data_IF_743442145210
#
_entry.id   IF_743442145210
#
_cell.length_a   1.000
_cell.length_b   1.000
_cell.length_c   1.000
_cell.angle_alpha   90.00
_cell.angle_beta   90.00
_cell.angle_gamma   90.00
#
_symmetry.space_group_name_H-M   'P 1'
#
loop_
_entity.id
_entity.type
_entity.pdbx_description
1 polymer ?
#
# COMPACT_ATOMS: atom_id res chain seq x y z
N UNK A 1 21.67 21.63 17.98
CA UNK A 1 21.29 21.10 16.46
C UNK A 1 20.49 22.14 15.81
N UNK A 2 20.90 22.48 14.75
CA UNK A 2 20.32 23.39 13.44
C UNK A 2 18.88 22.79 13.27
N UNK A 3 18.00 23.68 12.57
CA UNK A 3 17.05 22.75 12.14
C UNK A 3 17.49 22.11 11.09
N UNK A 4 16.58 20.68 11.10
CA UNK A 4 17.20 20.24 9.73
C UNK A 4 15.86 20.45 8.82
N UNK A 5 15.94 20.40 7.25
CA UNK A 5 15.19 21.07 6.17
C UNK A 5 15.28 19.71 5.15
N UNK A 6 13.52 20.02 4.84
CA UNK A 6 13.64 18.46 3.74
C UNK A 6 14.07 18.71 2.55
N UNK A 7 15.08 17.61 2.21
CA UNK A 7 16.35 17.67 1.14
C UNK A 7 15.71 17.45 0.16
N UNK A 8 14.65 18.06 -0.45
CA UNK A 8 13.81 17.78 -1.71
C UNK A 8 14.94 17.43 -2.94
N UNK A 9 15.90 18.25 -3.04
CA UNK A 9 16.85 17.46 -4.43
C UNK A 9 17.49 16.39 -4.39
N UNK A 10 17.60 15.94 -2.88
CA UNK A 10 18.39 14.62 -3.07
C UNK A 10 17.57 13.17 -2.99
N UNK A 11 15.77 13.81 -2.31
CA UNK A 11 15.48 12.39 -2.48
C UNK A 11 14.44 12.56 -4.17
N UNK A 12 14.66 13.55 -4.84
CA UNK A 12 14.51 13.62 -6.36
C UNK A 12 15.91 12.86 -7.10
N UNK A 13 17.24 12.89 -6.92
CA UNK A 13 18.04 11.75 -7.05
C UNK A 13 18.11 10.68 -6.64
N UNK A 14 17.16 10.36 -5.18
CA UNK A 14 17.24 8.80 -4.71
C UNK A 14 16.25 8.04 -5.70
N UNK A 15 15.21 8.66 -6.35
CA UNK A 15 14.02 8.01 -6.50
C UNK A 15 13.77 7.87 -8.14
N UNK A 16 15.05 9.05 -9.02
CA UNK A 16 15.07 8.96 -10.27
C UNK A 16 15.97 7.89 -10.48
N UNK A 17 17.43 7.79 -9.21
CA UNK A 17 18.25 6.84 -9.50
C UNK A 17 17.77 5.51 -9.29
N UNK A 18 16.39 4.95 -8.59
CA UNK A 18 15.63 3.56 -8.50
C UNK A 18 14.95 3.58 -9.21
N UNK A 19 14.31 4.40 -9.70
CA UNK A 19 13.83 4.24 -11.36
C UNK A 19 14.15 3.89 -12.59
N UNK A 20 15.47 3.85 -12.38
CA UNK A 20 16.12 3.57 -13.54
C UNK A 20 16.72 1.69 -13.62
N UNK A 21 17.47 1.68 -12.29
CA UNK A 21 18.28 0.94 -11.60
C UNK A 21 18.37 0.88 -10.15
N UNK A 22 17.83 -0.74 -10.17
CA UNK A 22 17.92 -1.01 -8.56
C UNK A 22 19.08 -1.31 -8.20
N UNK A 23 19.79 -1.16 -7.22
CA UNK A 23 21.24 -2.05 -6.50
C UNK A 23 21.03 -3.63 -5.84
N UNK A 24 22.04 -4.19 -6.42
CA UNK A 24 22.23 -5.62 -5.74
C UNK A 24 21.71 -6.22 -4.70
N UNK A 25 21.10 -5.27 -4.02
CA UNK A 25 20.73 -5.86 -2.45
C UNK A 25 19.61 -5.89 -2.20
N UNK A 26 18.75 -5.54 -3.45
CA UNK A 26 17.40 -5.81 -3.57
C UNK A 26 17.41 -6.84 -4.33
N UNK A 27 18.18 -7.80 -5.05
CA UNK A 27 17.67 -8.66 -5.74
C UNK A 27 17.34 -10.22 -5.10
N UNK A 28 17.34 -9.96 -3.78
CA UNK A 28 16.50 -10.95 -2.78
C UNK A 28 14.48 -10.53 -2.77
N UNK A 29 14.66 -8.62 -3.84
CA UNK A 29 13.22 -8.42 -3.48
C UNK A 29 12.59 -8.78 -5.31
N UNK A 30 13.69 -9.74 -5.86
CA UNK A 30 12.95 -9.75 -7.47
C UNK A 30 11.59 -9.94 -7.84
N UNK A 31 11.07 -10.91 -7.06
CA UNK A 31 9.70 -11.25 -6.86
C UNK A 31 8.71 -9.87 -7.01
N UNK A 32 9.06 -8.80 -6.24
CA UNK A 32 8.60 -7.78 -6.04
C UNK A 32 9.00 -6.26 -6.87
N UNK A 33 9.36 -6.75 -8.06
CA UNK A 33 9.92 -5.63 -8.45
C UNK A 33 9.32 -4.61 -9.17
N UNK A 34 7.60 -5.17 -9.61
CA UNK A 34 6.55 -4.21 -9.56
C UNK A 34 5.73 -3.40 -8.77
N UNK A 35 5.74 -3.56 -7.15
CA UNK A 35 5.83 -3.23 -6.29
C UNK A 35 7.47 -1.96 -5.71
N UNK A 36 8.33 -2.53 -6.59
CA UNK A 36 9.43 -1.76 -6.42
C UNK A 36 9.13 -0.01 -7.46
N UNK A 37 8.89 -0.72 -8.09
CA UNK A 37 8.40 0.32 -9.36
C UNK A 37 7.59 1.13 -8.82
N UNK A 38 6.52 0.75 -8.17
CA UNK A 38 5.41 1.90 -7.63
C UNK A 38 6.11 2.33 -6.34
N UNK A 39 6.35 2.23 -6.05
CA UNK A 39 7.40 3.47 -4.74
C UNK A 39 8.36 3.93 -5.52
N UNK A 40 9.28 3.51 -6.37
CA UNK A 40 9.87 4.69 -7.59
C UNK A 40 9.20 5.75 -8.10
N UNK A 41 7.86 5.30 -8.84
CA UNK A 41 7.42 5.80 -9.96
C UNK A 41 6.48 7.29 -8.94
N UNK A 42 5.93 6.46 -7.72
CA UNK A 42 5.26 7.29 -6.88
C UNK A 42 5.68 8.30 -6.15
N UNK A 43 6.94 8.16 -5.87
CA UNK A 43 7.92 9.06 -5.11
C UNK A 43 8.50 9.90 -6.17
N UNK A 44 8.77 9.97 -6.93
CA UNK A 44 9.03 10.95 -8.24
C UNK A 44 7.27 11.89 -8.48
N UNK A 45 6.31 10.90 -8.72
CA UNK A 45 5.38 12.07 -9.06
C UNK A 45 4.87 12.45 -7.21
N UNK A 46 4.97 12.28 -6.32
CA UNK A 46 4.50 12.42 -5.10
C UNK A 46 5.81 14.08 -4.97
N UNK A 47 6.99 14.08 -5.69
CA UNK A 47 7.89 15.15 -5.90
C UNK A 47 7.87 16.18 -6.65
N UNK A 48 6.12 16.12 -7.41
CA UNK A 48 6.31 16.84 -8.60
C UNK A 48 7.65 16.66 -9.53
N UNK A 49 7.99 15.65 -9.73
CA UNK A 49 9.24 15.18 -11.17
C UNK A 49 8.92 13.80 -11.26
N UNK A 50 7.51 13.55 -12.03
CA UNK A 50 7.23 12.63 -12.93
C UNK A 50 7.83 12.69 -14.37
N UNK A 51 7.99 13.63 -14.59
CA UNK A 51 8.66 14.16 -16.07
C UNK A 51 10.01 13.50 -16.33
N UNK A 52 10.77 12.91 -15.48
CA UNK A 52 11.64 12.62 -15.37
C UNK A 52 12.21 11.24 -15.77
N UNK A 53 11.10 10.31 -16.01
CA UNK A 53 11.21 9.07 -16.46
C UNK A 53 10.34 9.10 -17.27
N UNK A 54 10.67 7.92 -18.74
CA UNK A 54 9.54 7.53 -19.45
C UNK A 54 8.19 6.99 -19.50
N UNK A 55 7.25 7.93 -19.41
CA UNK A 55 6.16 7.36 -18.78
C UNK A 55 5.62 6.86 -19.80
N UNK A 56 5.61 6.68 -20.85
CA UNK A 56 4.89 5.64 -22.12
C UNK A 56 5.81 3.93 -22.30
N UNK A 57 7.36 4.16 -21.94
CA UNK A 57 7.90 2.65 -21.68
C UNK A 57 7.32 2.34 -20.24
N UNK A 58 7.52 3.23 -19.29
CA UNK A 58 7.24 2.63 -17.78
C UNK A 58 5.41 1.90 -17.91
N UNK A 59 4.61 2.73 -18.82
CA UNK A 59 3.14 1.93 -19.24
C UNK A 59 3.48 0.90 -19.88
N UNK A 60 3.98 1.07 -21.01
CA UNK A 60 4.65 -0.33 -21.52
C UNK A 60 4.80 -1.81 -20.70
N UNK A 61 6.12 -1.43 -20.21
CA UNK A 61 6.66 -2.26 -18.75
C UNK A 61 5.73 -2.64 -17.73
N UNK A 62 4.64 -2.25 -17.37
CA UNK A 62 3.78 -2.31 -16.38
C UNK A 62 2.25 -3.30 -16.81
N UNK A 63 2.33 -3.00 -18.23
CA UNK A 63 1.07 -3.56 -19.10
C UNK A 63 1.76 -5.05 -19.21
N UNK A 64 3.44 -4.95 -19.65
CA UNK A 64 4.20 -6.61 -19.69
C UNK A 64 3.98 -7.20 -18.20
N UNK A 65 3.72 -7.31 -17.34
CA UNK A 65 3.62 -8.12 -16.22
C UNK A 65 1.72 -8.65 -16.24
N UNK A 66 1.09 -8.01 -16.83
CA UNK A 66 -0.64 -8.67 -17.30
C UNK A 66 -0.17 -9.87 -17.26
N UNK A 67 -0.80 -10.90 -16.66
CA UNK A 67 -1.15 -12.09 -17.66
C UNK A 67 -2.95 -12.17 -17.71
N UNK A 68 -2.99 -12.76 -18.93
CA UNK A 68 -4.29 -13.25 -19.75
C UNK A 68 -4.46 -14.79 -19.90
N UNK A 69 -5.64 -14.88 -20.19
CA UNK A 69 -6.30 -16.22 -20.28
C UNK A 69 -5.56 -16.63 -21.56
N UNK A 70 -5.32 -17.91 -22.10
CA UNK A 70 -4.79 -18.37 -23.31
C UNK A 70 -5.57 -18.74 -24.45
N UNK A 71 -6.85 -19.43 -23.57
CA UNK A 71 -7.69 -19.75 -24.72
C UNK A 71 -9.28 -19.19 -24.01
N UNK A 72 -10.25 -18.99 -24.67
CA UNK A 72 -11.74 -19.09 -24.33
C UNK A 72 -12.40 -20.06 -23.35
N UNK A 73 -12.65 -19.85 -22.11
CA UNK A 73 -12.79 -20.49 -21.30
C UNK A 73 -11.79 -21.17 -20.19
N UNK A 74 -10.58 -20.32 -20.15
CA UNK A 74 -9.36 -20.56 -19.25
C UNK A 74 -9.75 -19.54 -17.98
N UNK A 75 -11.15 -18.81 -17.97
CA UNK A 75 -11.52 -17.33 -16.87
C UNK A 75 -12.28 -18.43 -15.83
N UNK A 76 -12.59 -19.90 -16.11
CA UNK A 76 -13.08 -20.83 -15.24
C UNK A 76 -11.70 -21.89 -14.59
N UNK A 77 -10.75 -21.41 -15.08
CA UNK A 77 -9.65 -22.42 -14.57
C UNK A 77 -9.18 -22.56 -13.25
N UNK A 78 -9.70 -21.68 -12.34
CA UNK A 78 -9.23 -21.34 -10.39
C UNK A 78 -8.34 -20.51 -10.90
N UNK A 79 -7.44 -20.21 -12.47
CA UNK A 79 -6.35 -19.20 -12.14
C UNK A 79 -6.52 -17.83 -11.91
N UNK A 80 -6.12 -16.88 -11.14
CA UNK A 80 -6.06 -15.68 -11.01
C UNK A 80 -5.30 -14.81 -11.99
N UNK A 81 -5.72 -13.81 -13.02
CA UNK A 81 -5.53 -13.16 -13.87
C UNK A 81 -5.41 -11.54 -13.62
N UNK A 82 -4.37 -11.25 -12.44
CA UNK A 82 -3.64 -9.81 -12.34
C UNK A 82 -2.22 -9.64 -12.96
N UNK A 83 -1.71 -9.37 -12.63
CA UNK A 83 -0.46 -8.84 -12.83
C UNK A 83 0.48 -9.25 -12.21
N UNK A 84 1.90 -10.33 -12.62
CA UNK A 84 2.97 -10.60 -12.15
C UNK A 84 3.87 -9.84 -11.60
N UNK A 85 4.60 -10.31 -10.38
CA UNK A 85 5.49 -9.11 -9.48
C UNK A 85 6.59 -9.09 -10.35
N UNK A 86 7.06 -9.59 -11.28
CA UNK A 86 8.28 -9.45 -11.98
C UNK A 86 8.56 -10.96 -13.03
N UNK A 87 9.30 -10.67 -14.12
CA UNK A 87 9.64 -11.39 -15.45
C UNK A 87 9.77 -12.45 -14.72
N UNK A 88 10.87 -13.06 -14.08
CA UNK A 88 11.38 -13.39 -13.57
C UNK A 88 10.48 -15.61 -13.36
N UNK A 89 8.97 -15.19 -12.79
CA UNK A 89 8.04 -15.43 -12.53
C UNK A 89 7.66 -15.80 -13.88
N UNK A 90 7.65 -15.35 -15.30
CA UNK A 90 7.07 -15.64 -16.72
C UNK A 90 7.81 -17.02 -16.84
N UNK A 91 9.15 -17.59 -16.42
CA UNK A 91 10.28 -18.43 -17.09
C UNK A 91 9.26 -19.86 -16.22
N UNK A 92 10.05 -20.58 -16.88
CA UNK A 92 9.80 -22.20 -16.34
C UNK A 92 11.00 -22.38 -15.77
N UNK A 93 11.03 -23.13 -14.15
CA UNK A 93 11.98 -24.04 -14.13
C UNK A 93 12.55 -25.17 -14.80
N UNK A 94 13.19 -25.48 -14.83
CA UNK A 94 13.97 -26.26 -15.78
C UNK A 94 13.46 -28.01 -15.47
N UNK A 95 13.10 -28.04 -14.04
CA UNK A 95 12.93 -29.50 -13.83
C UNK A 95 11.11 -29.54 -13.65
N UNK A 96 10.22 -28.64 -14.10
CA UNK A 96 8.73 -28.91 -13.37
C UNK A 96 8.32 -29.14 -14.59
N UNK A 97 7.75 -30.69 -14.66
CA UNK A 97 6.42 -31.04 -15.41
C UNK A 97 5.28 -30.26 -15.44
N UNK A 98 4.96 -29.71 -16.72
CA UNK A 98 3.87 -28.65 -15.95
C UNK A 98 4.15 -27.55 -15.22
N UNK A 99 5.04 -26.32 -15.68
CA UNK A 99 5.14 -25.32 -14.69
C UNK A 99 3.50 -24.57 -14.89
N UNK A 100 3.25 -24.12 -13.92
CA UNK A 100 1.72 -22.70 -14.01
C UNK A 100 2.52 -21.49 -14.02
N UNK A 101 2.38 -21.04 -15.49
CA UNK A 101 3.33 -19.71 -15.84
C UNK A 101 2.21 -18.45 -15.84
N UNK A 102 1.45 -18.79 -14.51
CA UNK A 102 0.51 -17.86 -13.96
C UNK A 102 0.96 -17.32 -12.57
N UNK A 103 1.62 -17.17 -12.34
CA UNK A 103 2.42 -15.97 -11.18
C UNK A 103 1.61 -14.90 -10.90
N UNK A 104 0.52 -14.35 -11.52
CA UNK A 104 -0.30 -13.22 -10.74
C UNK A 104 -0.46 -13.29 -9.21
N UNK A 105 -0.41 -12.46 -8.47
CA UNK A 105 -0.18 -11.62 -6.91
C UNK A 105 -1.00 -10.53 -6.78
N UNK A 106 -2.20 -10.40 -5.84
CA UNK A 106 -2.72 -9.05 -5.39
C UNK A 106 -1.94 -8.00 -4.75
N UNK A 107 -0.93 -7.73 -4.45
CA UNK A 107 -0.12 -6.23 -4.20
C UNK A 107 0.33 -6.25 -5.55
N UNK A 108 0.79 -7.21 -6.52
CA UNK A 108 1.56 -6.77 -7.60
C UNK A 108 0.39 -5.94 -8.92
N UNK A 109 -0.43 -6.63 -8.44
CA UNK A 109 -2.06 -6.23 -9.18
C UNK A 109 -2.39 -4.57 -8.69
N UNK A 110 -2.21 -4.54 -7.25
CA UNK A 110 -2.34 -3.47 -6.79
C UNK A 110 -1.30 -2.25 -7.48
N UNK A 111 -0.07 -2.64 -7.21
CA UNK A 111 0.96 -1.87 -7.52
C UNK A 111 0.86 -1.29 -9.10
N UNK A 112 0.72 -2.52 -10.21
CA UNK A 112 0.31 -1.83 -11.07
C UNK A 112 -0.39 -0.97 -11.73
N UNK A 113 -1.90 -1.20 -10.64
CA UNK A 113 -2.91 -0.50 -11.49
C UNK A 113 -2.58 0.97 -10.47
N UNK A 114 -1.98 1.34 -9.19
CA UNK A 114 -1.67 2.35 -8.90
C UNK A 114 -0.55 3.51 -10.26
N UNK A 115 0.23 2.57 -10.19
CA UNK A 115 1.34 3.11 -11.08
C UNK A 115 0.35 3.15 -12.32
N UNK A 116 -0.14 2.80 -13.20
CA UNK A 116 -1.12 3.41 -13.74
C UNK A 116 -1.97 4.89 -13.85
N UNK A 117 -2.45 4.40 -13.14
CA UNK A 117 -3.55 5.48 -12.63
C UNK A 117 -2.81 7.00 -12.58
N UNK A 118 -0.89 7.14 -11.45
CA UNK A 118 -0.33 7.67 -11.18
C UNK A 118 0.22 8.34 -12.92
N UNK A 119 0.34 7.41 -13.87
CA UNK A 119 0.73 7.56 -14.69
C UNK A 119 -0.15 8.80 -15.77
N UNK A 120 -1.42 8.30 -15.44
CA UNK A 120 -2.65 8.78 -15.82
C UNK A 120 -2.92 8.02 -17.31
N UNK A 121 -3.11 6.57 -16.95
CA UNK A 121 -3.20 5.71 -18.33
C UNK A 121 -4.71 5.25 -17.88
N UNK A 122 -5.54 5.20 -18.90
CA UNK A 122 -7.07 4.86 -18.74
C UNK A 122 -7.21 3.52 -18.65
N UNK A 123 -7.40 3.19 -17.33
CA UNK A 123 -7.81 1.55 -16.73
C UNK A 123 -9.10 1.25 -17.48
N UNK A 124 -9.60 2.00 -18.35
CA UNK A 124 -10.89 1.41 -19.17
C UNK A 124 -10.47 0.45 -20.14
N UNK A 125 -8.82 0.55 -20.50
CA UNK A 125 -8.47 -0.29 -21.70
C UNK A 125 -7.95 -1.96 -20.94
N UNK A 126 -7.98 -1.86 -19.74
CA UNK A 126 -7.63 -3.32 -19.03
C UNK A 126 -8.86 -4.07 -19.32
N UNK A 127 -8.65 -5.11 -19.28
CA UNK A 127 -9.76 -6.53 -19.02
C UNK A 127 -9.86 -6.61 -17.30
N UNK A 128 -10.32 -5.68 -17.01
CA UNK A 128 -11.08 -5.48 -15.59
C UNK A 128 -12.05 -6.69 -15.49
N UNK A 129 -12.61 -7.35 -16.47
CA UNK A 129 -13.49 -8.26 -15.94
C UNK A 129 -13.03 -9.44 -15.57
N UNK A 130 -12.31 -10.02 -16.29
CA UNK A 130 -11.53 -11.02 -16.15
C UNK A 130 -10.74 -10.85 -15.09
N UNK A 131 -10.09 -10.10 -14.29
CA UNK A 131 -9.10 -10.02 -13.59
C UNK A 131 -9.60 -10.08 -12.50
N UNK A 132 -10.93 -9.48 -12.45
CA UNK A 132 -12.23 -9.13 -10.65
C UNK A 132 -13.00 -10.50 -10.75
N UNK A 133 -13.36 -11.18 -12.05
CA UNK A 133 -13.44 -12.33 -12.00
C UNK A 133 -13.33 -13.52 -11.33
N UNK A 134 -11.59 -13.24 -11.59
CA UNK A 134 -10.77 -14.18 -11.35
C UNK A 134 -10.30 -14.07 -9.91
N UNK A 135 -10.16 -13.10 -9.65
CA UNK A 135 -9.85 -12.51 -8.05
C UNK A 135 -10.66 -12.95 -7.27
N UNK A 136 -11.88 -12.52 -7.83
CA UNK A 136 -13.22 -13.66 -6.95
C UNK A 136 -13.19 -14.61 -6.18
N UNK A 137 -12.56 -15.65 -6.74
CA UNK A 137 -11.86 -16.84 -6.26
C UNK A 137 -10.99 -16.88 -5.64
N UNK A 138 -10.20 -15.87 -5.17
CA UNK A 138 -9.06 -15.64 -3.83
C UNK A 138 -9.68 -15.55 -2.50
N UNK A 139 -11.49 -14.92 -2.62
CA UNK A 139 -11.86 -14.66 -1.53
C UNK A 139 -12.31 -16.07 -0.47
N UNK A 140 -12.00 -15.84 0.51
CA UNK A 140 -12.72 -17.32 1.37
C UNK A 140 -13.81 -16.95 1.78
N UNK A 141 -14.27 -18.41 2.17
CA UNK A 141 -15.57 -18.48 3.51
C UNK A 141 -15.89 -17.28 4.15
N UNK A 142 -14.37 -17.25 5.03
CA UNK A 142 -14.74 -16.21 6.06
C UNK A 142 -14.77 -15.16 5.69
N UNK A 143 -14.38 -14.43 4.33
CA UNK A 143 -14.05 -13.22 3.61
C UNK A 143 -12.52 -12.73 3.44
N UNK A 144 -11.85 -13.24 4.04
CA UNK A 144 -10.40 -12.78 4.17
C UNK A 144 -10.01 -13.03 2.62
N UNK A 145 -8.76 -12.79 2.40
CA UNK A 145 -8.25 -13.33 0.72
C UNK A 145 -6.86 -13.97 0.85
N UNK A 146 -6.71 -15.07 -0.25
CA UNK A 146 -5.52 -15.42 -0.61
C UNK A 146 -4.60 -14.24 -1.47
N UNK A 147 -3.73 -13.89 -1.41
CA UNK A 147 -2.89 -13.09 -2.76
C UNK A 147 -3.13 -13.74 -4.14
N UNK A 148 -2.67 -15.41 -4.13
CA UNK A 148 -2.67 -15.50 -5.79
C UNK A 148 -3.14 -17.32 -5.61
N UNK A 149 -3.56 -18.01 -6.75
CA UNK A 149 -4.57 -18.81 -6.72
C UNK A 149 -4.46 -20.17 -6.26
N UNK A 150 -2.53 -20.65 -5.92
CA UNK A 150 -1.78 -21.57 -6.08
C UNK A 150 -1.78 -21.91 -4.65
N UNK A 151 -2.17 -21.63 -3.49
CA UNK A 151 -2.25 -21.34 -1.98
C UNK A 151 -0.74 -20.35 -1.31
N UNK A 152 -1.62 -19.87 -0.12
CA UNK A 152 -0.57 -18.46 0.38
C UNK A 152 -1.81 -18.25 1.78
N UNK A 153 -0.52 -17.65 2.86
CA UNK A 153 -1.15 -16.87 3.97
C UNK A 153 -2.45 -16.23 3.56
N UNK A 154 -3.15 -15.94 4.21
CA UNK A 154 -4.54 -14.84 4.44
C UNK A 154 -5.04 -14.07 5.18
N UNK A 155 -4.54 -12.95 4.91
CA UNK A 155 -4.89 -11.34 6.55
C UNK A 155 -4.76 -10.25 5.49
N UNK A 156 -5.38 -9.48 6.61
CA UNK A 156 -5.48 -7.99 6.35
C UNK A 156 -4.67 -7.35 4.66
N UNK A 157 -4.07 -7.40 4.25
CA UNK A 157 -2.88 -6.87 3.23
C UNK A 157 -3.64 -7.14 1.95
N UNK A 158 -4.35 -8.26 1.81
CA UNK A 158 -4.96 -8.65 1.00
C UNK A 158 -6.01 -8.36 0.75
N UNK A 159 -7.27 -8.11 2.09
CA UNK A 159 -8.39 -7.64 1.44
C UNK A 159 -8.40 -6.29 1.47
N UNK A 160 -7.17 -5.68 1.94
CA UNK A 160 -6.49 -3.94 1.22
C UNK A 160 -6.76 -3.98 -0.25
N UNK A 161 -5.55 -5.20 -0.47
CA UNK A 161 -5.44 -4.85 -1.96
C UNK A 161 -6.55 -5.16 -3.12
N UNK A 162 -7.54 -6.10 -2.30
CA UNK A 162 -8.61 -6.29 -3.24
C UNK A 162 -9.95 -5.19 -3.51
N UNK A 163 -9.91 -4.56 -2.09
CA UNK A 163 -10.39 -3.02 -2.20
C UNK A 163 -10.16 -2.38 -2.82
N UNK A 164 -8.93 -2.17 -3.30
CA UNK A 164 -8.51 -1.07 -3.88
C UNK A 164 -8.01 -1.20 -4.98
N UNK A 165 -8.33 -2.25 -5.67
CA UNK A 165 -7.96 -2.91 -7.12
C UNK A 165 -9.57 -2.99 -7.74
N UNK A 166 -10.46 -3.23 -6.60
CA UNK A 166 -11.84 -2.82 -6.94
C UNK A 166 -12.53 -1.32 -6.98
N UNK A 167 -11.95 -0.33 -6.19
CA UNK A 167 -11.83 0.97 -5.91
C UNK A 167 -11.54 1.69 -7.87
N UNK A 168 -9.79 1.31 -7.86
CA UNK A 168 -9.19 2.19 -8.89
C UNK A 168 -10.14 1.36 -10.40
N UNK A 169 -10.27 0.40 -10.07
CA UNK A 169 -11.26 0.35 -11.46
C UNK A 169 -13.06 0.77 -11.38
N UNK A 170 -13.73 0.87 -10.42
CA UNK A 170 -15.00 1.36 -10.45
C UNK A 170 -15.57 0.28 -10.40
N UNK A 171 -15.23 -0.56 -10.09
CA UNK A 171 -16.10 -2.04 -9.75
C UNK A 171 -15.36 -3.25 -9.08
N UNK A 172 -16.75 -3.40 -8.07
CA UNK A 172 -16.92 -4.06 -7.00
C UNK A 172 -17.38 -5.67 -7.12
N UNK A 173 -17.42 -6.18 -8.75
CA UNK A 173 -17.72 -7.50 -8.42
C UNK A 173 -16.98 -8.38 -7.97
N UNK A 174 -15.37 -8.32 -7.87
CA UNK A 174 -14.49 -9.19 -7.99
C UNK A 174 -14.59 -9.11 -6.26
N UNK A 175 -15.21 -8.98 -5.77
CA UNK A 175 -15.47 -9.24 -3.82
C UNK A 175 -16.82 -9.52 -3.10
N UNK A 176 -17.31 -10.02 -2.29
CA UNK A 176 -18.03 -10.15 -1.36
C UNK A 176 -17.43 -9.23 -0.37
N UNK A 177 -18.49 -8.06 -0.31
CA UNK A 177 -18.18 -6.36 0.47
C UNK A 177 -18.27 -7.08 2.22
N UNK A 178 -19.23 -7.61 2.08
CA UNK A 178 -20.29 -7.98 3.40
C UNK A 178 -19.37 -8.90 4.05
N UNK A 179 -18.68 -10.15 3.85
CA UNK A 179 -17.92 -10.84 4.44
C UNK A 179 -16.39 -10.33 4.42
N UNK A 180 -15.92 -9.56 3.47
CA UNK A 180 -15.00 -8.93 3.85
C UNK A 180 -14.87 -7.74 4.85
N UNK A 181 -15.74 -7.25 5.03
CA UNK A 181 -16.21 -6.35 6.12
C UNK A 181 -16.21 -7.10 7.43
N UNK A 182 -16.96 -8.31 7.62
CA UNK A 182 -16.88 -9.42 8.85
C UNK A 182 -15.40 -9.88 8.72
N UNK A 183 -14.79 -10.24 7.98
CA UNK A 183 -13.58 -10.97 8.46
C UNK A 183 -12.81 -9.91 9.05
N UNK A 184 -13.08 -8.46 8.70
CA UNK A 184 -12.37 -6.92 9.26
C UNK A 184 -12.43 -6.68 10.33
N UNK A 185 -13.66 -7.14 10.90
CA UNK A 185 -14.55 -6.80 12.56
C UNK A 185 -13.65 -7.58 13.13
N UNK A 186 -13.57 -9.02 12.93
CA UNK A 186 -13.11 -10.28 13.91
C UNK A 186 -11.48 -10.11 13.62
N UNK A 187 -11.13 -8.99 13.02
CA UNK A 187 -9.90 -8.74 13.48
C UNK A 187 -9.17 -7.33 14.15
N UNK A 188 -10.22 -7.11 14.59
CA UNK A 188 -10.53 -5.79 15.65
C UNK A 188 -9.53 -6.96 17.20
N UNK A 189 -8.46 -6.33 17.67
CA UNK A 189 -8.46 -6.82 18.83
C UNK A 189 -8.91 -6.08 20.31
N UNK A 190 -8.42 -6.70 20.91
CA UNK A 190 -8.75 -5.94 22.66
C UNK A 190 -8.45 -4.67 23.10
N UNK A 191 -7.47 -4.49 22.64
CA UNK A 191 -6.24 -3.36 22.48
C UNK A 191 -7.22 -1.91 21.46
N UNK A 192 -8.14 -2.10 20.71
CA UNK A 192 -8.36 -1.37 19.77
C UNK A 192 -7.98 -1.12 18.25
N UNK A 193 -6.79 -1.78 18.19
CA UNK A 193 -5.62 -2.05 16.75
C UNK A 193 -6.80 -3.18 16.30
N UNK A 194 -5.94 -3.08 15.00
CA UNK A 194 -6.07 -4.56 14.06
C UNK A 194 -5.05 -5.25 14.18
N UNK A 195 -5.05 -6.79 14.06
CA UNK A 195 -4.27 -7.47 13.93
C UNK A 195 -3.96 -8.16 12.83
N UNK A 196 -3.61 -9.04 12.23
CA UNK A 196 -3.30 -9.07 10.78
C UNK A 196 -4.32 -10.20 10.34
N UNK A 197 -4.54 -11.28 11.38
CA UNK A 197 -5.97 -12.22 11.34
C UNK A 197 -6.37 -12.12 12.19
N UNK A 198 -7.41 -12.49 12.52
CA UNK A 198 -8.06 -12.47 13.44
C UNK A 198 -7.47 -13.33 15.36
N UNK A 199 -7.62 -12.29 16.30
CA UNK A 199 -6.69 -12.61 17.31
C UNK A 199 -5.44 -12.46 17.23
N UNK A 200 -5.17 -11.81 16.39
CA UNK A 200 -3.49 -11.36 16.32
C UNK A 200 -3.35 -10.12 17.30
N UNK A 201 -2.33 -10.24 17.87
CA UNK A 201 -1.23 -8.81 17.65
C UNK A 201 -1.44 -7.57 17.24
N UNK A 202 -2.25 -6.48 17.55
CA UNK A 202 -2.68 -5.28 17.06
C UNK A 202 -1.72 -4.41 16.34
N UNK A 203 -1.78 -3.88 15.17
CA UNK A 203 -0.38 -3.49 14.33
C UNK A 203 -0.56 -2.22 13.50
N UNK A 204 0.53 -1.37 13.08
CA UNK A 204 -0.16 -0.11 12.43
C UNK A 204 -0.19 -0.61 11.15
N UNK A 205 0.31 -1.80 9.85
CA UNK A 205 -0.27 -2.08 8.61
C UNK A 205 -1.18 -2.22 8.98
N UNK A 206 -1.35 -3.89 9.80
CA UNK A 206 -2.81 -4.40 9.63
C UNK A 206 -4.40 -3.39 10.18
N UNK A 207 -4.08 -1.99 10.80
CA UNK A 207 -5.09 -1.14 11.39
C UNK A 207 -5.19 -0.52 10.01
N UNK A 208 -3.90 0.23 9.32
CA UNK A 208 -4.24 0.64 8.21
C UNK A 208 -5.03 -0.29 6.86
N UNK A 209 -4.82 -1.26 6.67
CA UNK A 209 -5.53 -2.16 5.56
C UNK A 209 -6.46 -2.47 5.99
N UNK A 210 -6.95 -2.35 7.05
CA UNK A 210 -8.31 -2.72 7.63
C UNK A 210 -9.25 -1.49 7.81
N UNK A 211 -8.84 -0.08 8.25
CA UNK A 211 -9.71 0.67 8.00
C UNK A 211 -9.98 1.51 6.80
N UNK A 212 -8.50 1.25 6.21
CA UNK A 212 -8.87 1.88 4.45
C UNK A 212 -9.76 0.85 3.40
N UNK A 213 -9.71 -0.63 3.78
CA UNK A 213 -10.32 -1.42 2.80
C UNK A 213 -11.73 -0.56 3.40
N UNK A 214 -12.32 -0.60 4.51
CA UNK A 214 -13.79 -0.09 4.97
C UNK A 214 -14.24 0.86 4.84
N UNK A 215 -13.31 1.80 4.37
CA UNK A 215 -13.49 3.44 4.16
C UNK A 215 -13.90 3.34 2.33
N UNK A 216 -12.69 2.71 1.70
CA UNK A 216 -13.29 1.96 0.28
C UNK A 216 -14.53 1.41 -0.24
N UNK A 217 -14.93 0.58 0.71
CA UNK A 217 -15.93 -0.20 0.65
C UNK A 217 -17.25 0.40 0.97
N UNK A 218 -17.24 1.87 1.43
CA UNK A 218 -18.43 2.55 2.20
C UNK A 218 -18.76 2.48 3.25
N UNK A 219 -17.80 1.42 4.43
CA UNK A 219 -18.47 1.42 5.76
C UNK A 219 -17.67 2.25 6.99
N UNK A 220 -16.70 2.75 6.11
CA UNK A 220 -16.31 4.12 7.63
C UNK A 220 -15.86 5.19 6.57
N UNK A 221 -16.34 6.54 7.43
CA UNK A 221 -16.99 8.01 6.96
C UNK A 221 -15.21 8.73 7.46
N UNK A 222 -14.93 9.76 6.49
CA UNK A 222 -14.28 10.65 7.12
C UNK A 222 -14.55 11.91 8.14
N UNK A 223 -15.84 11.51 8.47
CA UNK A 223 -16.27 12.42 9.92
C UNK A 223 -16.25 11.47 10.65
N UNK A 224 -15.57 11.99 11.65
CA UNK A 224 -15.33 11.25 13.33
C UNK A 224 -16.48 11.43 13.97
N UNK A 225 -17.26 12.27 13.72
CA UNK A 225 -18.19 12.25 14.67
C UNK A 225 -19.56 11.41 14.58
N UNK A 226 -19.75 10.94 12.51
CA UNK A 226 -20.76 9.95 12.41
C UNK A 226 -20.22 8.72 12.88
N UNK A 227 -18.84 8.71 12.41
CA UNK A 227 -18.12 7.26 12.67
C UNK A 227 -18.06 6.85 14.34
N UNK A 228 -18.38 7.67 15.27
CA UNK A 228 -18.19 7.36 16.73
C UNK A 228 -19.75 6.83 17.19
N UNK A 229 -20.54 7.47 16.14
CA UNK A 229 -22.43 7.27 16.42
C UNK A 229 -22.58 5.82 16.11
N UNK A 230 -21.85 4.89 14.94
CA UNK A 230 -22.00 3.77 14.49
C UNK A 230 -21.50 2.95 14.90
N UNK A 231 -22.54 2.43 16.49
CA UNK A 231 -22.34 0.80 16.92
C UNK A 231 -22.38 -0.48 16.10
N UNK A 232 -22.54 -0.11 15.04
CA UNK A 232 -22.32 -1.42 13.99
C UNK A 232 -21.69 -2.07 13.32
N UNK A 233 -20.21 -1.31 13.57
CA UNK A 233 -18.77 -1.61 12.49
C UNK A 233 -17.85 -1.83 13.48
N UNK A 234 -17.24 -1.06 13.77
CA UNK A 234 -16.37 -1.02 14.72
C UNK A 234 -15.89 -0.08 15.96
N UNK A 235 -15.08 -0.86 16.88
CA UNK A 235 -15.32 0.18 18.20
C UNK A 235 -14.20 1.04 17.83
N UNK A 236 -14.86 2.25 17.59
CA UNK A 236 -13.94 3.35 16.72
C UNK A 236 -13.65 4.51 18.48
N UNK A 237 -13.88 4.19 19.51
CA UNK A 237 -13.20 5.20 20.42
C UNK A 237 -11.65 4.43 20.95
N UNK A 238 -11.96 2.86 21.32
CA UNK A 238 -11.12 1.83 21.16
C UNK A 238 -9.86 2.11 19.78
N UNK A 239 -10.44 2.05 18.80
CA UNK A 239 -9.57 2.42 17.67
C UNK A 239 -8.79 3.61 17.80
N UNK A 240 -9.39 5.01 17.46
CA UNK A 240 -8.55 6.37 18.35
C UNK A 240 -7.90 6.07 18.90
N UNK A 241 -8.30 5.77 20.21
CA UNK A 241 -7.12 5.64 21.00
C UNK A 241 -5.64 5.02 21.11
N UNK A 242 -6.00 3.71 20.67
CA UNK A 242 -4.64 2.92 20.15
C UNK A 242 -4.32 3.53 19.28
N UNK A 243 -4.37 4.07 17.97
CA UNK A 243 -4.00 4.77 17.36
C UNK A 243 -3.08 6.02 17.84
N UNK A 244 -3.75 6.81 18.74
CA UNK A 244 -2.94 8.48 18.99
C UNK A 244 -1.88 7.80 20.27
N UNK A 245 -1.91 6.67 21.00
CA UNK A 245 -0.89 5.52 21.74
C UNK A 245 0.43 5.18 20.53
N UNK A 246 0.40 5.34 19.45
CA UNK A 246 1.18 4.84 18.70
C UNK A 246 2.44 6.30 18.54
N UNK A 247 1.93 7.30 18.83
CA UNK A 247 3.02 8.46 18.76
C UNK A 247 3.66 8.40 19.76
N UNK A 248 4.81 8.18 19.75
CA UNK A 248 5.62 8.45 21.18
C UNK A 248 6.47 9.37 21.52
N UNK A 249 7.09 9.27 22.53
CA UNK A 249 7.99 10.53 22.76
C UNK A 249 9.17 11.24 22.39
N UNK A 250 9.77 10.60 21.02
CA UNK A 250 10.33 10.79 20.26
C UNK A 250 10.02 11.56 18.71
N UNK A 251 8.48 11.62 18.88
CA UNK A 251 7.36 11.97 17.81
C UNK A 251 7.38 11.11 16.47
N UNK A 252 7.81 10.39 16.45
CA UNK A 252 7.61 9.26 15.40
C UNK A 252 6.59 7.89 15.89
N UNK A 253 6.28 7.61 15.28
CA UNK A 253 4.74 6.64 15.09
C UNK A 253 5.47 5.32 15.34
N UNK A 254 5.18 3.76 16.51
CA UNK A 254 5.30 2.76 16.77
C UNK A 254 4.59 2.02 15.71
N UNK A 255 4.95 0.95 15.14
CA UNK A 255 3.77 -0.15 14.95
C UNK A 255 2.73 -0.64 15.78
N UNK A 256 3.57 -0.99 16.80
CA UNK A 256 3.10 -1.75 18.10
C UNK A 256 3.28 -1.25 19.47
N UNK A 257 2.84 -1.65 20.78
CA UNK A 257 2.70 -1.07 21.54
C UNK A 257 4.41 -1.35 22.42
N UNK A 258 5.56 -1.22 22.80
CA UNK A 258 6.71 -1.07 23.37
C UNK A 258 7.36 -1.56 22.12
N UNK A 259 7.23 -0.75 20.74
CA UNK A 259 8.53 -1.27 19.95
C UNK A 259 9.20 0.44 19.64
N UNK A 260 10.30 0.20 19.05
CA UNK A 260 10.96 1.45 18.36
C UNK A 260 10.17 2.19 17.50
N UNK A 261 9.66 3.25 17.62
CA UNK A 261 9.04 4.48 15.70
C UNK A 261 10.00 4.30 14.65
N UNK A 262 9.25 4.15 13.74
CA UNK A 262 9.80 3.68 12.66
C UNK A 262 9.05 4.37 11.50
N UNK A 263 10.02 5.19 10.68
CA UNK A 263 9.07 5.64 9.35
C UNK A 263 8.29 5.54 8.82
N UNK A 264 7.90 4.29 8.94
CA UNK A 264 6.59 3.86 7.73
C UNK A 264 5.49 3.92 8.42
N UNK A 265 5.60 3.80 9.94
CA UNK A 265 4.24 4.16 10.81
C UNK A 265 3.55 5.38 10.64
N UNK A 266 4.87 6.96 10.50
CA UNK A 266 4.37 7.88 9.92
C UNK A 266 3.68 8.22 9.39
N UNK A 267 3.09 7.07 8.04
CA UNK A 267 1.93 7.07 7.15
C UNK A 267 1.10 5.85 7.57
N UNK A 268 1.47 4.91 8.04
CA UNK A 268 0.47 3.60 8.06
C UNK A 268 -0.70 4.01 9.40
N UNK A 269 -0.30 4.60 10.35
CA UNK A 269 -1.48 5.00 11.56
C UNK A 269 -1.52 6.23 11.24
N UNK A 270 -0.75 7.27 10.85
CA UNK A 270 -1.02 8.53 10.27
C UNK A 270 -2.20 8.54 9.58
N UNK A 271 -1.96 7.14 8.52
CA UNK A 271 -2.88 7.51 7.31
C UNK A 271 -4.19 7.02 7.83
N UNK A 272 -4.46 5.95 9.21
CA UNK A 272 -5.98 5.76 9.72
C UNK A 272 -6.04 6.87 9.96
N UNK A 273 -5.71 7.62 10.96
CA UNK A 273 -6.22 8.72 11.52
C UNK A 273 -6.79 10.00 10.74
N UNK A 274 -5.75 9.89 9.57
CA UNK A 274 -6.41 10.69 8.56
C UNK A 274 -8.13 10.06 7.77
N UNK A 275 -8.15 9.12 7.34
CA UNK A 275 -8.81 8.17 7.22
C UNK A 275 -9.94 8.65 7.91
N UNK A 276 -10.07 8.75 9.39
CA UNK A 276 -11.11 8.26 10.37
C UNK A 276 -11.18 10.32 10.75
N UNK A 277 -10.52 11.13 9.76
CA UNK A 277 -10.74 12.60 10.22
C UNK A 277 -10.39 13.03 11.74
N UNK A 278 -9.16 12.39 12.08
CA UNK A 278 -8.86 12.42 13.65
C UNK A 278 -7.45 12.56 13.59
N UNK A 279 -6.64 12.80 12.23
CA UNK A 279 -5.20 13.78 12.46
C UNK A 279 -4.75 14.76 13.21
N UNK A 280 -5.82 15.43 13.19
CA UNK A 280 -5.16 16.79 13.62
C UNK A 280 -4.98 16.79 15.43
N UNK A 281 -5.80 15.90 16.30
CA UNK A 281 -4.84 15.15 17.92
C UNK A 281 -3.32 14.79 17.43
N UNK A 282 -2.83 15.09 16.41
CA UNK A 282 -1.18 14.38 16.73
C UNK A 282 -0.45 15.76 17.51
N UNK A 283 0.65 15.36 17.40
CA UNK A 283 1.29 16.20 17.10
C UNK A 283 2.84 16.14 15.98
N UNK A 284 2.00 16.85 15.05
CA UNK A 284 2.88 17.25 13.88
C UNK A 284 4.23 17.78 13.65
N UNK A 285 4.38 18.59 14.57
CA UNK A 285 5.56 19.18 14.82
C UNK A 285 6.76 18.27 15.05
N UNK A 286 6.82 17.45 16.04
CA UNK A 286 7.60 16.74 16.17
C UNK A 286 7.59 15.43 15.75
N UNK A 287 6.16 15.15 14.74
CA UNK A 287 6.62 14.04 14.09
C UNK A 287 7.15 14.40 12.02
N UNK A 288 7.25 15.42 12.41
CA UNK A 288 8.09 16.20 11.00
C UNK A 288 9.81 16.06 11.77
N UNK A 289 9.54 16.68 12.91
CA UNK A 289 11.29 16.48 13.31
C UNK A 289 11.79 15.20 13.40
N UNK A 290 10.93 14.21 13.78
CA UNK A 290 11.31 12.36 13.77
C UNK A 290 11.79 12.43 12.56
N UNK A 291 10.64 12.46 11.58
CA UNK A 291 11.23 12.11 9.86
C UNK A 291 12.68 12.63 9.62
N UNK A 292 12.46 14.17 9.44
CA UNK A 292 13.94 14.62 9.29
C UNK A 292 14.85 14.14 9.89
N UNK A 293 14.87 13.21 11.11
CA UNK A 293 16.13 12.60 11.42
C UNK A 293 16.53 10.88 10.59
N UNK A 294 15.77 10.84 10.18
CA UNK A 294 15.29 9.40 9.01
C UNK A 294 15.68 9.75 7.30
N UNK A 295 15.77 11.26 7.19
CA UNK A 295 16.10 11.65 5.75
C UNK A 295 17.86 11.36 6.06
N UNK A 296 18.06 10.14 5.18
CA UNK A 296 19.17 10.00 4.29
C UNK A 296 20.38 10.64 3.79
N UNK A 297 21.38 11.20 4.07
CA UNK A 297 22.74 12.72 3.47
C UNK A 297 22.24 12.05 2.06
N UNK A 298 22.08 10.89 1.34
CA UNK A 298 22.41 10.45 0.03
C UNK A 298 20.77 10.49 -0.99
N UNK A 299 19.64 11.06 0.03
CA UNK A 299 18.10 11.32 -0.45
C UNK A 299 18.00 9.77 -0.04
N UNK A 300 16.29 9.88 -0.43
CA UNK A 300 15.37 8.83 0.74
C UNK A 300 15.48 8.69 1.91
N UNK A 301 14.69 7.97 3.15
CA UNK A 301 14.24 8.25 4.31
C UNK A 301 14.63 6.33 4.66
N UNK A 302 15.64 5.81 6.05
CA UNK A 302 15.76 5.23 6.84
C UNK A 302 14.68 4.71 6.92
N UNK A 303 14.41 3.32 7.82
CA UNK A 303 13.68 3.20 8.67
C UNK A 303 14.09 3.65 10.47
N UNK A 304 15.15 4.12 10.42
CA UNK A 304 15.52 4.30 11.79
C UNK A 304 16.16 5.59 11.72
N UNK A 305 15.95 6.69 12.95
CA UNK A 305 16.89 7.83 13.32
C UNK A 305 18.28 7.23 13.21
N UNK A 306 19.13 8.45 12.56
CA UNK A 306 20.96 7.99 12.58
C UNK A 306 21.19 6.72 11.40
N UNK A 307 20.57 5.81 10.91
CA UNK A 307 20.74 4.91 9.80
C UNK A 307 21.05 6.36 8.39
N UNK A 308 22.44 5.63 8.01
CA UNK A 308 22.46 6.50 6.68
C UNK A 308 22.65 5.47 5.54
N UNK A 309 22.14 4.61 5.85
CA UNK A 309 21.32 3.97 3.77
C UNK A 309 19.89 4.41 3.63
N UNK A 310 19.49 4.24 3.16
CA UNK A 310 17.99 4.21 2.94
C UNK A 310 17.77 3.50 2.22
N UNK A 311 16.35 2.69 2.08
CA UNK A 311 15.34 2.04 1.15
C UNK A 311 14.43 2.45 0.46
N UNK A 312 13.86 1.86 -0.76
CA UNK A 312 13.03 2.72 -1.47
C UNK A 312 11.63 2.57 -0.50
N UNK A 313 11.23 1.52 0.18
CA UNK A 313 9.91 1.58 0.59
C UNK A 313 9.70 2.36 2.14
N UNK A 314 10.77 2.48 2.79
CA UNK A 314 10.52 3.69 4.14
C UNK A 314 11.04 5.08 3.30
N UNK A 315 11.61 5.17 2.34
CA UNK A 315 11.56 6.39 1.10
C UNK A 315 10.09 6.85 0.74
N UNK A 316 9.51 6.05 0.06
CA UNK A 316 8.26 6.14 -0.46
C UNK A 316 7.06 6.53 0.87
N UNK A 317 7.01 6.00 2.18
CA UNK A 317 6.39 6.38 3.03
C UNK A 317 6.90 7.50 4.46
N UNK A 318 8.18 7.98 3.83
CA UNK A 318 8.75 8.65 4.42
C UNK A 318 7.70 10.23 4.00
N UNK A 319 7.93 10.06 2.22
CA UNK A 319 7.35 11.25 1.64
C UNK A 319 6.15 11.11 1.88
N UNK A 320 5.11 10.21 1.87
CA UNK A 320 3.66 10.08 2.27
C UNK A 320 3.38 10.57 3.03
N UNK A 321 4.35 10.30 4.89
CA UNK A 321 3.79 11.20 5.48
C UNK A 321 4.04 12.37 5.83
N UNK A 322 5.12 12.95 5.16
CA UNK A 322 5.28 14.20 4.45
C UNK A 322 4.40 15.02 4.20
N UNK A 323 4.03 14.24 3.39
CA UNK A 323 2.67 14.85 2.35
C UNK A 323 1.44 14.62 3.23
N UNK A 324 0.97 14.39 4.37
CA UNK A 324 0.27 13.94 5.11
C UNK A 324 0.24 15.23 5.97
N UNK A 325 1.73 15.55 6.35
CA UNK A 325 1.70 16.56 6.90
C UNK A 325 1.68 18.22 6.26
N UNK A 326 1.64 17.76 4.96
CA UNK A 326 1.26 19.28 4.24
C UNK A 326 2.71 19.71 3.85
N UNK A 327 3.93 18.95 3.79
CA UNK A 327 4.65 19.32 3.32
C UNK A 327 5.34 20.01 1.90
N UNK A 328 5.73 21.52 2.47
CA UNK A 328 6.23 22.23 1.17
C UNK A 328 6.74 21.68 -0.30
N UNK A 329 5.95 21.53 -1.03
CA UNK A 329 6.79 20.96 -2.79
C UNK A 329 6.35 19.49 -2.75
N UNK A 330 5.90 18.99 -1.94
CA UNK A 330 4.93 17.75 -1.90
C UNK A 330 3.71 17.59 -2.36
N UNK A 331 2.52 16.94 -3.37
CA UNK A 331 1.73 16.87 -4.00
C UNK A 331 0.93 16.20 -2.52
N UNK A 332 -0.28 16.36 -2.97
CA UNK A 332 -1.21 15.66 -1.79
C UNK A 332 -1.55 14.19 -2.17
N UNK A 333 -1.79 13.04 -1.19
CA UNK A 333 -2.04 11.80 -1.21
C UNK A 333 -3.34 11.66 -1.19
N UNK A 334 -4.53 10.69 -2.22
CA UNK A 334 -5.45 9.98 -1.63
C UNK A 334 -5.47 8.90 -0.57
N UNK A 335 -4.92 9.07 0.58
CA UNK A 335 -4.37 8.07 1.94
C UNK A 335 -4.68 6.49 2.04
N UNK A 336 -5.98 6.61 1.59
CA UNK A 336 -6.58 5.26 1.47
C UNK A 336 -6.36 4.00 -0.11
N UNK A 337 -5.86 4.96 -1.13
CA UNK A 337 -5.19 4.41 -2.29
C UNK A 337 -3.51 4.37 -2.10
N UNK A 338 -3.19 5.32 -1.45
CA UNK A 338 -1.67 5.70 -1.21
C UNK A 338 -1.27 6.05 -2.55
N UNK A 339 -1.93 6.73 -3.04
CA UNK A 339 -1.63 7.52 -4.59
C UNK A 339 -1.49 8.90 -4.39
N UNK A 340 -1.23 9.64 -5.48
CA UNK A 340 -1.84 10.88 -5.51
C UNK A 340 -3.21 11.46 -5.57
N UNK A 341 -3.42 12.41 -4.86
CA UNK A 341 -5.33 12.75 -4.79
C UNK A 341 -4.90 13.45 -7.01
N UNK A 342 -4.51 13.49 -7.48
CA UNK A 342 -4.66 13.90 -9.09
C UNK A 342 -4.86 12.88 -9.70
N UNK A 343 -4.33 11.95 -9.08
CA UNK A 343 -4.24 10.25 -10.12
C UNK A 343 -6.13 9.42 -10.01
N UNK A 344 -6.92 10.37 -9.58
CA UNK A 344 -8.03 9.49 -9.19
C UNK A 344 -8.74 9.79 -10.34
#
# INVERSE_FOLDING_TARGET
MGKRDFARAHHVAFFDAMATELPDDYASQEVNHLTLGYFAVGGLSLLRELDRVNTEEITKWVLSFQVHPEAHGDEYNGMFYGFCGSRSTQFPLPNVKDPCHNCSHLASTYSALAILKILGYGLASIDSKTLLLSMKKLQRPDGSFMPTHIGAETDLRFVYCAAAICSMLDDWAGMDKLKAKEYILNCQSYDGGFGMVPGSESHGGGTFCAVAALHLMGFVQVDLASNLQDSASIDMHMLLEWCLQRQVTDGGFQGRRNKPSDTCYAFWVGGVLKIIGAYHLIDRCALREFLLTCQSPYGGFTKFPHNRIPDIYHSYYGLAALSLLEEEGLEPLCVELGILSAAL
#
